data_IF_522260257581
#
_entry.id   IF_522260257581
#
_cell.length_a   1.000
_cell.length_b   1.000
_cell.length_c   1.000
_cell.angle_alpha   90.00
_cell.angle_beta   90.00
_cell.angle_gamma   90.00
#
_symmetry.space_group_name_H-M   'P 1'
#
loop_
_entity.id
_entity.type
_entity.pdbx_description
1 polymer ?
#
# COMPACT_ATOMS: atom_id res chain seq x y z
N UNK A 1 -33.82 -19.79 -7.80
CA UNK A 1 -33.13 -18.53 -8.50
C UNK A 1 -32.17 -18.63 -7.18
N UNK A 2 -31.17 -19.27 -7.61
CA UNK A 2 -29.76 -18.96 -6.80
C UNK A 2 -29.20 -17.40 -7.13
N UNK A 3 -29.09 -16.56 -6.08
CA UNK A 3 -28.16 -15.41 -6.07
C UNK A 3 -26.69 -15.54 -6.70
N UNK A 4 -26.50 -14.73 -7.97
CA UNK A 4 -24.75 -15.13 -8.13
C UNK A 4 -23.92 -14.52 -7.35
N UNK A 5 -22.76 -15.33 -7.02
CA UNK A 5 -21.94 -15.17 -6.68
C UNK A 5 -21.12 -13.99 -6.68
N UNK A 6 -21.36 -12.94 -6.11
CA UNK A 6 -20.21 -12.08 -5.78
C UNK A 6 -19.15 -12.35 -4.92
N UNK A 7 -18.08 -12.95 -5.69
CA UNK A 7 -16.64 -12.59 -5.69
C UNK A 7 -16.63 -11.51 -5.20
N UNK A 8 -16.58 -11.27 -3.68
CA UNK A 8 -16.30 -10.08 -2.38
C UNK A 8 -15.01 -9.61 -3.28
N UNK A 9 -14.32 -8.26 -3.46
CA UNK A 9 -12.79 -8.11 -3.61
C UNK A 9 -11.99 -8.22 -1.88
N UNK A 10 -10.74 -9.02 -1.88
CA UNK A 10 -10.29 -9.00 -0.49
C UNK A 10 -9.89 -7.85 0.00
N UNK A 11 -10.64 -7.24 0.45
CA UNK A 11 -10.68 -6.01 1.19
C UNK A 11 -9.37 -6.12 2.61
N UNK A 12 -8.56 -6.37 2.29
CA UNK A 12 -7.34 -6.77 3.25
C UNK A 12 -6.98 -5.77 4.33
N UNK A 13 -7.66 -5.37 5.30
CA UNK A 13 -7.55 -4.92 6.33
C UNK A 13 -6.47 -5.17 6.60
N UNK A 14 -4.78 -4.47 7.42
CA UNK A 14 -4.31 -5.40 8.12
C UNK A 14 -4.32 -4.79 9.34
N UNK A 15 -4.27 -5.62 10.15
CA UNK A 15 -4.60 -5.64 11.80
C UNK A 15 -2.98 -4.90 12.41
N UNK A 16 -3.08 -4.26 12.43
CA UNK A 16 -1.58 -3.59 13.39
C UNK A 16 -0.95 -5.04 14.12
N UNK A 17 0.10 -5.58 13.50
CA UNK A 17 0.98 -6.13 14.07
C UNK A 17 1.00 -7.49 13.49
N UNK A 18 1.28 -7.67 12.08
CA UNK A 18 1.73 -9.23 11.59
C UNK A 18 3.29 -9.25 11.77
N UNK A 19 3.32 -10.16 12.72
CA UNK A 19 4.78 -10.03 12.71
C UNK A 19 6.23 -9.87 14.15
N UNK A 20 5.03 -9.86 15.12
CA UNK A 20 5.65 -10.16 16.54
C UNK A 20 6.76 -11.42 16.43
N UNK A 21 7.80 -11.41 16.33
CA UNK A 21 8.88 -12.32 16.38
C UNK A 21 8.76 -13.32 15.03
N UNK A 22 8.60 -12.58 13.65
CA UNK A 22 8.52 -13.43 12.84
C UNK A 22 9.07 -12.16 11.36
N UNK A 23 8.93 -13.05 10.02
CA UNK A 23 8.97 -11.88 9.09
C UNK A 23 8.02 -11.66 8.14
N UNK A 24 7.35 -11.00 8.90
CA UNK A 24 5.56 -10.84 8.63
C UNK A 24 5.44 -10.08 7.52
N UNK A 25 4.82 -9.97 6.60
CA UNK A 25 4.21 -8.76 5.82
C UNK A 25 2.96 -8.44 6.21
N UNK A 26 2.55 -6.80 5.65
CA UNK A 26 0.93 -6.37 6.10
C UNK A 26 -0.12 -6.96 4.83
N UNK A 27 0.71 -7.14 3.39
CA UNK A 27 0.28 -7.89 2.73
C UNK A 27 1.13 -8.40 1.50
N UNK A 28 1.06 -10.36 1.76
CA UNK A 28 2.12 -11.01 0.81
C UNK A 28 0.93 -11.54 0.00
N UNK A 29 1.66 -11.20 -1.73
CA UNK A 29 1.26 -11.46 -2.84
C UNK A 29 2.48 -12.44 -3.63
N UNK A 30 1.60 -13.73 -3.25
CA UNK A 30 2.30 -15.31 -3.98
C UNK A 30 1.93 -15.44 -4.92
N UNK A 31 1.39 -14.76 -5.98
CA UNK A 31 0.75 -14.54 -7.41
C UNK A 31 0.87 -13.84 -8.10
N UNK A 32 0.74 -13.77 -9.57
CA UNK A 32 0.34 -12.62 -10.52
C UNK A 32 -0.98 -12.11 -10.23
N UNK A 33 -1.66 -11.33 -11.35
CA UNK A 33 -2.43 -11.05 -11.72
C UNK A 33 -3.46 -10.41 -10.92
N UNK A 34 -2.99 -9.87 -9.90
CA UNK A 34 -3.57 -9.42 -8.27
C UNK A 34 -3.60 -7.77 -8.74
N UNK A 35 -4.56 -7.07 -8.01
CA UNK A 35 -4.66 -5.54 -8.01
C UNK A 35 -4.50 -5.30 -6.52
N UNK A 36 -3.32 -4.53 -6.04
CA UNK A 36 -2.88 -4.32 -4.91
C UNK A 36 -3.17 -2.77 -4.60
N UNK A 37 -4.45 -2.38 -4.13
CA UNK A 37 -4.68 -0.76 -4.22
C UNK A 37 -5.41 -0.53 -2.69
N UNK A 38 -5.44 0.67 -3.00
CA UNK A 38 -5.89 1.87 -1.37
C UNK A 38 -5.68 0.74 -0.05
N UNK A 39 -4.73 -0.02 0.02
CA UNK A 39 -4.60 -0.37 1.21
C UNK A 39 -3.60 0.61 2.40
N UNK A 40 -3.78 0.42 3.57
CA UNK A 40 -3.07 1.04 4.64
C UNK A 40 -2.01 -0.33 5.00
N UNK A 41 -0.92 0.00 4.97
CA UNK A 41 0.11 -1.25 5.53
C UNK A 41 1.47 -0.39 6.57
N UNK A 42 0.58 -0.73 7.94
CA UNK A 42 1.56 -0.20 9.61
C UNK A 42 2.34 -1.26 10.13
N UNK A 43 3.36 -1.09 10.57
CA UNK A 43 3.67 -1.64 11.80
C UNK A 43 3.72 -3.46 11.91
N UNK A 44 4.73 -4.00 10.36
CA UNK A 44 4.90 -5.27 10.44
C UNK A 44 6.16 -4.92 9.91
N UNK A 45 6.89 -6.44 9.33
CA UNK A 45 8.69 -6.40 8.86
C UNK A 45 8.72 -5.54 7.68
N UNK A 46 8.01 -6.11 6.67
CA UNK A 46 7.10 -5.41 5.51
C UNK A 46 5.96 -5.21 5.41
N UNK A 47 5.91 -3.92 4.72
CA UNK A 47 4.52 -3.23 4.37
C UNK A 47 4.32 -4.17 3.31
N UNK A 48 4.44 -3.85 1.92
CA UNK A 48 3.68 -4.27 1.01
C UNK A 48 5.05 -5.50 0.13
N UNK A 49 4.73 -6.50 -0.07
CA UNK A 49 5.48 -7.90 0.11
C UNK A 49 5.34 -8.58 -1.32
N UNK A 50 5.88 -8.38 -2.61
CA UNK A 50 5.34 -9.01 -3.90
C UNK A 50 6.09 -10.01 -4.47
N UNK A 51 5.87 -10.75 -4.50
CA UNK A 51 7.11 -12.86 -4.55
C UNK A 51 7.32 -12.67 -6.22
N UNK A 52 6.06 -12.45 -6.67
CA UNK A 52 5.64 -12.74 -7.94
C UNK A 52 5.17 -11.62 -9.28
N UNK A 53 5.96 -12.06 -9.80
CA UNK A 53 5.58 -10.71 -11.36
C UNK A 53 3.68 -10.75 -11.91
N UNK A 54 3.37 -9.93 -12.39
CA UNK A 54 2.19 -9.30 -12.84
C UNK A 54 1.14 -8.84 -12.48
N UNK A 55 1.36 -8.44 -11.34
CA UNK A 55 0.51 -7.36 -10.56
C UNK A 55 0.80 -5.64 -10.68
N UNK A 56 -0.97 -4.99 -10.35
CA UNK A 56 -0.50 -3.72 -10.28
C UNK A 56 -0.55 -3.17 -9.14
N UNK A 57 0.26 -2.25 -9.12
CA UNK A 57 0.21 -1.29 -7.46
C UNK A 57 0.30 -0.20 -7.38
N UNK A 58 -0.85 0.46 -6.46
CA UNK A 58 -1.23 1.45 -7.08
C UNK A 58 -1.88 2.38 -5.51
N UNK A 59 -2.12 3.18 -5.75
CA UNK A 59 -2.72 4.44 -4.39
C UNK A 59 -2.75 3.54 -2.64
N UNK A 60 -1.26 2.63 -2.73
CA UNK A 60 -1.11 2.11 -0.91
C UNK A 60 -0.48 3.44 -0.91
N UNK A 61 0.04 2.83 0.88
CA UNK A 61 0.33 4.00 1.80
C UNK A 61 0.52 2.93 2.76
N UNK A 62 2.15 3.11 3.21
CA UNK A 62 2.91 2.57 3.79
C UNK A 62 3.80 2.96 5.29
N UNK A 63 3.72 2.83 6.16
CA UNK A 63 4.51 3.31 7.16
C UNK A 63 4.82 2.84 8.17
N UNK A 64 5.39 2.82 9.25
CA UNK A 64 6.15 2.32 10.58
C UNK A 64 7.13 0.93 10.35
N UNK A 65 6.53 0.35 8.84
CA UNK A 65 7.55 -0.98 8.91
C UNK A 65 8.91 -1.10 9.07
N UNK A 66 9.64 -1.68 8.75
CA UNK A 66 11.08 -2.26 8.67
C UNK A 66 11.50 -1.71 7.16
N UNK A 67 11.04 -2.53 6.03
CA UNK A 67 11.10 -2.17 4.34
C UNK A 67 9.49 -2.29 4.18
N UNK A 68 8.95 -0.90 3.93
CA UNK A 68 7.82 -0.84 3.04
C UNK A 68 7.14 -1.34 1.93
N UNK A 69 8.30 -1.55 0.95
CA UNK A 69 8.27 -1.77 -0.09
C UNK A 69 9.48 -3.14 -0.36
N UNK A 70 8.78 -4.11 -0.58
CA UNK A 70 9.45 -5.26 -1.42
C UNK A 70 8.91 -6.49 -2.00
N UNK A 71 9.64 -5.70 -3.43
CA UNK A 71 8.55 -6.18 -4.96
C UNK A 71 9.32 -6.31 -5.89
N UNK A 72 8.96 -7.77 -6.04
CA UNK A 72 10.24 -8.46 -7.33
C UNK A 72 9.95 -7.63 -8.55
N UNK A 73 10.83 -7.66 -9.56
CA UNK A 73 10.61 -6.75 -11.23
C UNK A 73 9.28 -7.87 -11.93
N UNK A 74 9.18 -6.94 -12.67
CA UNK A 74 7.99 -7.75 -13.85
C UNK A 74 6.16 -7.31 -13.02
N UNK A 75 6.13 -6.41 -11.65
CA UNK A 75 4.90 -5.70 -11.70
C UNK A 75 5.06 -4.19 -12.38
N UNK A 76 3.41 -3.99 -12.25
CA UNK A 76 3.48 -2.57 -13.01
C UNK A 76 2.90 -1.62 -11.82
N UNK A 77 3.91 -0.58 -11.70
CA UNK A 77 4.15 0.33 -10.41
C UNK A 77 3.54 1.84 -10.83
N UNK A 78 2.59 2.45 -10.22
CA UNK A 78 2.72 3.76 -9.77
C UNK A 78 3.71 4.31 -8.88
N UNK A 79 4.10 5.70 -9.11
CA UNK A 79 5.08 6.28 -8.50
C UNK A 79 5.02 5.09 -7.09
N UNK A 80 6.23 5.24 -6.49
CA UNK A 80 6.45 5.41 -4.40
C UNK A 80 7.05 6.86 -4.32
N UNK A 81 6.45 7.38 -4.05
CA UNK A 81 6.71 8.52 -2.99
C UNK A 81 6.86 8.94 -1.55
N UNK A 82 7.84 9.32 -0.87
CA UNK A 82 7.74 9.39 0.31
C UNK A 82 7.17 11.54 0.44
N UNK A 83 6.12 11.09 1.19
CA UNK A 83 5.48 11.95 1.49
C UNK A 83 5.66 12.78 2.81
N UNK A 84 6.09 14.15 2.41
CA UNK A 84 6.61 14.86 3.99
C UNK A 84 5.33 15.24 4.77
N UNK A 85 4.96 15.32 6.26
CA UNK A 85 4.67 15.91 6.91
C UNK A 85 3.89 17.62 6.91
N UNK A 86 3.24 17.55 6.95
CA UNK A 86 3.30 19.41 6.93
C UNK A 86 3.70 19.71 8.40
N UNK A 87 4.85 20.91 7.90
CA UNK A 87 5.60 20.86 8.97
C UNK A 87 5.01 22.76 9.92
N UNK A 88 3.97 23.00 9.61
CA UNK A 88 2.90 24.20 10.37
C UNK A 88 1.81 23.32 10.33
N UNK A 89 0.61 23.91 11.44
CA UNK A 89 -0.21 23.56 11.65
C UNK A 89 -1.20 24.75 10.07
N UNK A 90 -2.03 23.75 9.79
CA UNK A 90 -3.19 24.59 8.55
C UNK A 90 -4.13 24.75 8.79
N UNK A 91 -4.73 25.70 8.90
CA UNK A 91 -5.59 26.46 9.02
C UNK A 91 -6.75 27.64 8.01
N UNK A 92 -7.49 27.35 7.36
CA UNK A 92 -8.11 28.08 6.44
C UNK A 92 -8.65 27.34 4.85
N UNK A 93 -9.03 27.67 4.11
CA UNK A 93 -9.59 27.18 2.49
C UNK A 93 -9.07 26.15 1.63
N UNK A 94 -7.50 26.43 1.93
CA UNK A 94 -6.22 26.29 0.81
C UNK A 94 -5.16 25.46 1.46
N UNK A 95 -4.50 24.26 0.88
CA UNK A 95 -3.13 24.25 0.81
C UNK A 95 -2.48 23.52 0.44
N UNK A 96 -1.33 23.54 0.29
CA UNK A 96 -0.96 23.71 -1.38
C UNK A 96 -0.79 21.39 -1.68
N UNK A 97 -0.59 21.00 -0.21
CA UNK A 97 -0.42 19.70 0.12
C UNK A 97 1.40 19.01 0.30
N UNK A 98 1.00 18.33 0.93
CA UNK A 98 3.13 17.79 0.83
C UNK A 98 3.18 16.50 0.20
N UNK A 99 2.24 16.00 -0.70
CA UNK A 99 1.84 14.67 -1.24
C UNK A 99 3.76 14.05 -2.06
N UNK A 100 3.87 15.15 -2.78
CA UNK A 100 5.06 14.88 -3.74
C UNK A 100 4.65 14.66 -5.16
N UNK A 101 3.42 14.02 -5.48
CA UNK A 101 3.38 13.32 -6.88
C UNK A 101 1.87 14.54 -7.14
N UNK A 102 1.36 14.55 -8.47
CA UNK A 102 0.91 14.54 -9.28
C UNK A 102 0.25 12.89 -9.83
N UNK A 103 0.50 12.27 -9.94
CA UNK A 103 -0.16 10.68 -10.55
C UNK A 103 -1.03 10.53 -9.14
N UNK A 104 -2.60 10.25 -9.85
CA UNK A 104 -3.66 9.92 -8.44
C UNK A 104 -3.94 8.43 -8.26
N UNK A 105 -2.55 7.95 -8.56
CA UNK A 105 -2.29 6.20 -8.62
C UNK A 105 -0.96 5.82 -7.57
N UNK A 106 -0.59 7.34 -7.07
CA UNK A 106 1.02 7.06 -6.55
C UNK A 106 0.71 6.66 -4.99
N UNK A 107 1.61 5.60 -4.92
CA UNK A 107 1.96 4.81 -3.58
C UNK A 107 2.54 5.77 -2.72
N UNK A 108 2.29 5.89 -1.43
CA UNK A 108 3.25 6.79 -0.14
C UNK A 108 3.53 6.09 0.78
N UNK A 109 5.33 6.75 1.16
CA UNK A 109 5.21 6.10 2.54
C UNK A 109 5.01 7.88 3.02
N UNK A 110 4.87 7.18 4.56
CA UNK A 110 4.44 8.61 5.08
C UNK A 110 5.28 8.27 6.80
#
# INVERSE_FOLDING_TARGET
MAAPSRTAPLAATPAPGNGNGGDGANIHALGGDSRIEANNCTGADRGIDVDFAGCIIIKNTCSGNTTNWDIVAGNALAPIVSASTNAVPVSGNTYAGTLGSTDPNANFTY
#
